data_IF_400784917946
#
_entry.id   IF_400784917946
#
_cell.length_a   1.000
_cell.length_b   1.000
_cell.length_c   1.000
_cell.angle_alpha   90.00
_cell.angle_beta   90.00
_cell.angle_gamma   90.00
#
_symmetry.space_group_name_H-M   'P 1'
#
loop_
_entity.id
_entity.type
_entity.pdbx_description
1 polymer ?
#
# COMPACT_ATOMS: atom_id res chain seq x y z
N UNK A 1 7.03 -5.24 32.80
CA UNK A 1 6.32 -4.47 31.59
C UNK A 1 6.67 -5.36 30.48
N UNK A 2 5.65 -5.83 29.81
CA UNK A 2 5.83 -6.24 28.60
C UNK A 2 5.96 -5.49 27.05
N UNK A 3 7.47 -5.29 26.41
CA UNK A 3 7.54 -3.89 25.89
C UNK A 3 6.93 -3.77 25.23
N UNK A 4 6.49 -2.57 24.50
CA UNK A 4 6.04 -2.07 23.55
C UNK A 4 6.12 -2.41 21.85
N UNK A 5 5.13 -3.20 21.36
CA UNK A 5 5.37 -3.83 20.27
C UNK A 5 4.52 -3.02 19.14
N UNK A 6 5.06 -1.86 18.81
CA UNK A 6 4.68 -1.55 17.66
C UNK A 6 5.30 -1.76 15.64
N UNK A 7 4.19 -1.69 14.95
CA UNK A 7 4.56 -2.04 13.39
C UNK A 7 5.39 -0.69 13.16
N UNK A 8 6.90 -1.07 12.58
CA UNK A 8 7.72 0.27 12.48
C UNK A 8 7.68 0.80 10.87
N UNK A 9 7.37 2.07 10.55
CA UNK A 9 6.95 2.17 9.55
C UNK A 9 8.44 2.70 9.11
N UNK A 10 9.52 2.16 7.90
CA UNK A 10 11.18 1.92 7.87
C UNK A 10 10.96 2.20 6.07
N UNK A 11 9.65 1.71 5.37
CA UNK A 11 9.75 1.71 3.58
C UNK A 11 10.14 0.39 3.33
N UNK A 12 10.33 0.42 2.25
CA UNK A 12 11.14 -0.86 1.38
C UNK A 12 13.05 -1.20 2.25
N UNK A 13 13.19 -2.75 2.62
CA UNK A 13 14.35 -2.82 2.97
C UNK A 13 15.19 -3.74 1.54
N UNK A 14 15.06 -2.91 0.96
CA UNK A 14 16.23 -3.37 -0.39
C UNK A 14 17.41 -3.92 -0.67
N UNK A 15 18.14 -3.97 0.48
CA UNK A 15 19.98 -3.77 0.47
C UNK A 15 20.01 -2.33 0.87
N UNK A 16 19.23 -1.84 1.05
CA UNK A 16 19.23 0.01 1.20
C UNK A 16 19.08 0.78 -0.20
N UNK A 17 19.14 -0.18 -1.20
CA UNK A 17 18.92 0.81 -2.57
C UNK A 17 17.43 1.59 -3.00
N UNK A 18 18.27 3.03 -3.40
CA UNK A 18 16.67 3.48 -3.40
C UNK A 18 16.28 3.84 -4.58
N UNK A 19 14.98 3.23 -5.13
CA UNK A 19 14.02 3.05 -6.76
C UNK A 19 13.05 4.53 -6.42
N UNK A 20 12.64 4.53 -7.49
CA UNK A 20 11.76 5.76 -7.73
C UNK A 20 9.95 5.29 -8.02
N UNK A 21 8.99 5.29 -7.21
CA UNK A 21 8.21 5.49 -7.67
C UNK A 21 7.63 5.49 -9.46
N UNK A 22 7.29 4.33 -10.22
CA UNK A 22 6.96 4.93 -11.98
C UNK A 22 5.48 5.40 -12.15
N UNK A 23 5.10 5.57 -12.83
CA UNK A 23 4.15 5.93 -13.41
C UNK A 23 3.26 5.20 -13.51
N UNK A 24 1.96 4.39 -13.00
CA UNK A 24 1.19 3.56 -13.32
C UNK A 24 1.02 2.98 -14.89
N UNK A 25 0.45 3.45 -15.97
CA UNK A 25 0.19 3.04 -17.29
C UNK A 25 1.83 2.67 -18.15
N UNK A 26 2.89 3.26 -18.14
CA UNK A 26 4.25 3.08 -18.61
C UNK A 26 4.46 2.05 -17.51
N UNK A 27 4.39 1.90 -16.55
CA UNK A 27 4.93 0.66 -15.27
C UNK A 27 4.53 -1.00 -15.66
N UNK A 28 3.17 -0.91 -16.11
CA UNK A 28 2.20 -1.70 -15.50
C UNK A 28 2.32 -2.55 -17.05
N UNK A 29 2.76 -1.47 -18.30
CA UNK A 29 3.11 -2.18 -19.56
C UNK A 29 4.56 -3.11 -19.35
N UNK A 30 5.37 -2.42 -18.89
CA UNK A 30 6.75 -2.58 -19.17
C UNK A 30 7.45 -3.45 -18.46
N UNK A 31 6.27 -3.76 -17.13
CA UNK A 31 7.20 -4.85 -15.77
C UNK A 31 6.36 -5.70 -15.32
N UNK A 32 5.95 -6.70 -16.37
CA UNK A 32 4.66 -7.69 -15.94
C UNK A 32 5.11 -8.62 -14.80
N UNK A 33 6.31 -8.82 -14.33
CA UNK A 33 6.77 -9.86 -13.19
C UNK A 33 6.07 -8.47 -11.87
N UNK A 34 6.97 -7.38 -12.07
CA UNK A 34 6.59 -6.57 -10.99
C UNK A 34 4.93 -6.38 -10.88
N UNK A 35 4.01 -6.12 -11.65
CA UNK A 35 2.54 -6.16 -11.77
C UNK A 35 2.28 -7.08 -11.18
N UNK A 36 2.45 -8.55 -11.71
CA UNK A 36 2.30 -9.61 -11.14
C UNK A 36 2.94 -10.08 -9.63
N UNK A 37 3.49 -9.35 -9.04
CA UNK A 37 4.17 -9.33 -7.52
C UNK A 37 3.06 -8.26 -7.20
N UNK A 38 2.63 -7.23 -7.77
CA UNK A 38 1.83 -6.03 -6.99
C UNK A 38 0.31 -7.04 -6.69
N UNK A 39 -0.48 -7.31 -7.85
CA UNK A 39 -1.50 -8.01 -8.10
C UNK A 39 -1.63 -8.95 -7.12
N UNK A 40 -0.87 -10.23 -6.76
CA UNK A 40 -0.80 -11.15 -6.16
C UNK A 40 -0.89 -10.72 -4.72
N UNK A 41 0.21 -9.77 -4.24
CA UNK A 41 0.25 -9.27 -2.94
C UNK A 41 -1.01 -8.60 -2.43
N UNK A 42 -1.70 -7.27 -3.32
CA UNK A 42 -2.70 -6.92 -3.16
C UNK A 42 -3.93 -7.80 -2.76
N UNK A 43 -4.05 -8.93 -3.83
CA UNK A 43 -5.11 -9.80 -3.49
C UNK A 43 -4.76 -10.53 -1.89
N UNK A 44 -3.91 -10.82 -1.76
CA UNK A 44 -3.42 -11.17 -0.01
C UNK A 44 -4.00 -10.33 0.32
N UNK A 45 -3.22 -8.92 0.57
CA UNK A 45 -3.31 -8.07 1.61
C UNK A 45 -4.93 -7.81 2.24
N UNK A 46 -6.23 -8.16 0.95
CA UNK A 46 -7.28 -7.61 0.89
C UNK A 46 -7.96 -8.69 1.43
N UNK A 47 -7.48 -10.28 1.58
CA UNK A 47 -7.86 -11.05 2.23
C UNK A 47 -7.31 -11.44 3.52
N UNK A 48 -6.17 -10.74 4.29
CA UNK A 48 -5.96 -10.70 5.45
C UNK A 48 -7.17 -10.59 6.52
N UNK A 49 -7.78 -11.07 7.50
CA UNK A 49 -8.63 -11.01 8.11
C UNK A 49 -8.35 -9.52 8.79
N UNK A 50 -10.32 -8.94 8.94
CA UNK A 50 -10.34 -7.80 9.53
C UNK A 50 -9.78 -6.89 10.98
N UNK A 51 -9.87 -8.35 11.46
CA UNK A 51 -9.55 -8.20 13.27
C UNK A 51 -7.71 -7.96 12.87
N UNK A 52 -6.97 -8.19 11.77
CA UNK A 52 -5.46 -8.34 12.21
C UNK A 52 -4.96 -6.76 11.60
N UNK A 53 -4.39 -5.88 12.41
CA UNK A 53 -4.02 -4.21 12.09
C UNK A 53 -3.03 -4.45 10.97
N UNK A 54 -2.25 -5.20 10.36
CA UNK A 54 -1.60 -5.30 9.12
C UNK A 54 -2.86 -5.58 7.66
N UNK A 55 -4.42 -5.95 7.61
CA UNK A 55 -4.90 -6.24 6.94
C UNK A 55 -5.24 -4.51 6.35
N UNK A 56 -5.66 -4.99 5.00
CA UNK A 56 -6.18 -3.71 4.04
C UNK A 56 -7.34 -3.21 4.68
N UNK A 57 -7.96 -3.66 5.31
CA UNK A 57 -9.45 -2.99 6.26
C UNK A 57 -8.66 -2.42 7.13
N UNK A 58 -8.43 -2.94 7.83
CA UNK A 58 -7.52 -1.56 9.31
C UNK A 58 -6.53 -0.72 8.42
N UNK A 59 -5.62 -1.02 7.97
CA UNK A 59 -4.55 0.22 7.44
C UNK A 59 -5.95 1.33 6.62
N UNK A 60 -6.50 0.93 6.07
CA UNK A 60 -7.06 1.51 4.90
C UNK A 60 -7.99 2.38 5.80
N UNK A 61 -8.70 1.80 7.32
CA UNK A 61 -9.19 2.68 8.44
C UNK A 61 -8.80 3.52 9.19
N UNK A 62 -6.96 3.31 9.12
CA UNK A 62 -6.28 4.98 9.79
C UNK A 62 -7.10 5.87 9.18
N UNK A 63 -6.81 6.15 7.87
CA UNK A 63 -7.46 7.42 7.10
C UNK A 63 -9.08 7.71 7.54
N UNK A 64 -9.56 7.49 7.93
CA UNK A 64 -11.19 7.44 8.51
C UNK A 64 -12.31 6.47 8.79
N UNK A 65 -13.47 6.11 8.64
CA UNK A 65 -14.01 4.97 9.69
C UNK A 65 -13.38 3.66 9.00
N UNK A 66 -13.64 2.99 10.30
CA UNK A 66 -14.73 2.94 11.49
C UNK A 66 -14.16 3.72 12.60
N UNK A 67 -12.65 4.77 13.09
CA UNK A 67 -12.47 5.28 14.06
C UNK A 67 -12.25 4.57 15.27
N UNK A 68 -11.23 3.46 14.57
CA UNK A 68 -10.69 2.20 15.50
C UNK A 68 -9.15 2.77 15.94
N UNK A 69 -8.79 2.94 17.33
CA UNK A 69 -7.31 2.33 17.50
C UNK A 69 -6.51 1.99 16.25
N UNK A 70 -5.27 1.99 16.03
CA UNK A 70 -4.34 1.47 15.10
C UNK A 70 -3.06 1.08 15.84
N UNK A 71 -2.36 0.23 15.78
CA UNK A 71 -0.95 -0.30 16.22
C UNK A 71 -0.44 0.08 17.76
N UNK A 72 -1.99 -0.25 18.76
CA UNK A 72 -2.00 -0.23 19.91
C UNK A 72 -1.50 1.42 20.13
N UNK A 73 -1.85 2.81 19.77
CA UNK A 73 -1.94 4.13 19.62
C UNK A 73 -3.52 3.99 20.20
N UNK A 74 -3.45 5.20 21.49
CA UNK A 74 -5.28 5.23 21.77
C UNK A 74 -5.81 5.69 21.07
N UNK A 75 -7.29 5.45 20.84
CA UNK A 75 -8.42 5.93 19.62
C UNK A 75 -7.89 7.56 19.55
N UNK A 76 -8.20 7.53 18.26
CA UNK A 76 -7.77 9.06 17.90
C UNK A 76 -8.40 10.47 18.73
N UNK A 77 -8.84 9.90 20.12
CA UNK A 77 -9.50 11.48 20.62
C UNK A 77 -8.82 12.77 20.82
N UNK A 78 -7.42 12.31 20.70
CA UNK A 78 -6.50 13.49 21.60
C UNK A 78 -5.92 14.23 19.98
N UNK A 79 -6.64 14.03 18.94
CA UNK A 79 -6.12 14.86 17.91
C UNK A 79 -6.91 15.80 18.18
N UNK A 80 -8.04 15.70 18.28
CA UNK A 80 -9.43 16.83 18.71
C UNK A 80 -9.20 17.94 20.27
N UNK A 81 -8.46 17.35 20.55
CA UNK A 81 -7.72 18.17 22.27
C UNK A 81 -6.54 19.20 22.09
N UNK A 82 -6.00 18.53 21.00
CA UNK A 82 -4.26 18.96 20.77
C UNK A 82 -4.25 19.89 19.93
N UNK A 83 -4.92 20.30 19.10
CA UNK A 83 -5.08 21.78 18.04
C UNK A 83 -6.76 22.39 18.66
N UNK A 84 -6.24 23.26 19.63
CA UNK A 84 -7.58 24.32 19.79
C UNK A 84 -8.32 25.24 18.74
N UNK A 85 -9.09 24.45 17.75
CA UNK A 85 -9.72 24.56 16.69
C UNK A 85 -10.95 25.93 17.35
N UNK A 86 -11.06 26.75 17.32
CA UNK A 86 -11.89 27.95 17.55
C UNK A 86 -13.16 27.94 16.48
N UNK A 87 -13.27 26.58 15.16
CA UNK A 87 -14.14 26.74 13.95
C UNK A 87 -15.37 25.74 14.62
N UNK A 88 -16.16 26.72 14.80
CA UNK A 88 -17.38 26.21 14.47
C UNK A 88 -18.14 25.77 13.27
N UNK A 89 -16.98 25.11 12.44
CA UNK A 89 -17.26 25.07 11.00
C UNK A 89 -16.45 24.04 10.24
N UNK A 90 -17.89 23.34 10.09
CA UNK A 90 -17.97 22.17 9.55
C UNK A 90 -16.59 21.03 7.99
N UNK A 91 -15.69 21.40 8.76
CA UNK A 91 -14.55 21.24 7.41
C UNK A 91 -13.12 20.33 8.77
N UNK A 92 -13.16 20.25 9.69
CA UNK A 92 -12.11 19.33 10.22
C UNK A 92 -13.05 18.00 10.45
N UNK A 93 -12.12 16.87 9.86
CA UNK A 93 -12.89 15.48 10.53
C UNK A 93 -12.51 15.18 11.29
N UNK A 94 -13.59 15.36 12.54
CA UNK A 94 -13.47 14.62 14.55
C UNK A 94 -12.81 13.52 13.82
N UNK A 95 -12.06 12.91 14.98
CA UNK A 95 -11.97 11.61 15.03
C UNK A 95 -11.27 10.63 13.91
N UNK A 96 -10.40 10.80 13.18
CA UNK A 96 -9.27 10.18 12.19
C UNK A 96 -8.22 10.84 12.78
N UNK A 97 -6.92 9.48 12.41
CA UNK A 97 -6.17 10.07 12.06
C UNK A 97 -5.61 10.55 10.91
N UNK A 98 -6.22 11.17 9.96
CA UNK A 98 -5.97 11.83 8.24
C UNK A 98 -6.19 12.98 9.08
N UNK A 99 -5.14 13.85 8.78
CA UNK A 99 -5.06 15.66 8.60
C UNK A 99 -5.75 16.26 7.27
N UNK A 100 -7.01 16.69 7.40
CA UNK A 100 -7.30 17.43 6.44
C UNK A 100 -7.41 18.57 6.32
N UNK A 101 -7.35 19.80 5.68
CA UNK A 101 -7.12 21.34 5.51
C UNK A 101 -6.42 21.77 6.80
N UNK A 102 -5.24 21.07 6.74
CA UNK A 102 -4.14 21.46 8.12
C UNK A 102 -2.51 21.30 7.26
N UNK A 103 -1.84 22.11 7.67
CA UNK A 103 -0.42 22.37 7.18
C UNK A 103 0.65 20.07 7.43
N UNK A 104 0.24 19.43 8.26
CA UNK A 104 0.51 18.73 8.18
C UNK A 104 0.42 17.61 7.49
N UNK A 105 -1.03 18.01 6.47
CA UNK A 105 -2.07 17.08 5.11
C UNK A 105 -0.62 16.54 4.19
N UNK A 106 0.61 17.04 3.69
CA UNK A 106 1.58 15.98 2.93
C UNK A 106 2.39 15.24 3.69
N UNK A 107 2.66 15.42 4.82
CA UNK A 107 3.76 14.80 5.66
C UNK A 107 2.84 13.57 5.88
N UNK A 108 1.82 13.32 6.87
CA UNK A 108 0.81 12.46 6.79
C UNK A 108 0.55 11.23 6.06
N UNK A 109 -0.01 12.20 4.78
CA UNK A 109 0.25 11.48 3.47
C UNK A 109 1.24 10.49 3.13
N UNK A 110 2.57 11.25 3.12
CA UNK A 110 3.77 10.81 3.26
C UNK A 110 4.29 9.12 3.24
N UNK A 111 3.61 9.16 4.81
CA UNK A 111 4.38 8.48 5.27
C UNK A 111 3.23 7.11 5.46
N UNK A 112 1.29 7.69 5.38
CA UNK A 112 0.95 6.37 5.24
C UNK A 112 1.12 5.58 3.56
N UNK A 113 0.93 6.39 2.43
CA UNK A 113 1.29 5.75 1.64
C UNK A 113 2.90 5.07 1.31
N UNK A 114 4.08 4.90 2.72
CA UNK A 114 4.99 4.72 2.76
C UNK A 114 4.71 3.19 3.39
N UNK A 115 3.75 3.32 4.53
CA UNK A 115 3.24 2.32 5.30
C UNK A 115 2.46 1.12 4.12
N UNK A 116 1.76 1.89 3.24
CA UNK A 116 1.09 0.60 2.35
C UNK A 116 2.12 0.01 1.30
N UNK A 117 3.20 0.95 0.87
CA UNK A 117 3.99 0.29 0.17
C UNK A 117 4.88 -1.03 0.56
N UNK A 118 5.14 -0.60 2.35
CA UNK A 118 6.05 -1.57 2.59
C UNK A 118 5.43 -2.87 2.90
N UNK A 119 4.13 -2.46 3.03
CA UNK A 119 3.22 -3.92 3.60
C UNK A 119 3.02 -4.80 2.43
N UNK A 120 2.97 -4.12 1.42
CA UNK A 120 2.68 -4.90 0.26
C UNK A 120 4.10 -5.42 -0.10
N UNK A 121 5.35 -4.80 -0.04
CA UNK A 121 6.63 -5.51 -0.36
C UNK A 121 6.59 -6.68 0.91
N UNK A 122 6.23 -6.64 1.56
CA UNK A 122 6.38 -7.70 3.42
C UNK A 122 5.62 -8.63 2.37
N UNK A 123 4.65 -8.75 1.90
CA UNK A 123 3.45 -9.64 1.01
C UNK A 123 4.36 -10.30 0.50
N UNK A 124 5.06 -9.69 -0.35
CA UNK A 124 5.77 -10.44 -1.85
C UNK A 124 6.83 -11.02 -1.18
N UNK A 125 7.84 -10.59 -0.62
CA UNK A 125 8.95 -11.45 -0.15
C UNK A 125 8.60 -12.68 0.83
N UNK A 126 7.79 -12.47 1.78
CA UNK A 126 7.33 -13.58 2.54
C UNK A 126 6.03 -14.23 2.26
N UNK A 127 5.27 -14.24 1.57
CA UNK A 127 4.46 -15.10 1.03
C UNK A 127 4.69 -15.40 -0.68
N UNK A 128 4.66 -14.68 -1.38
CA UNK A 128 4.81 -15.01 -3.15
C UNK A 128 6.24 -14.99 -3.80
N UNK A 129 7.41 -14.74 -3.59
CA UNK A 129 8.48 -14.62 -3.53
C UNK A 129 8.75 -16.51 -3.69
N UNK A 130 8.96 -16.94 -2.20
CA UNK A 130 8.83 -18.16 -1.90
C UNK A 130 8.15 -19.40 -2.26
N UNK A 131 7.22 -19.22 -3.38
CA UNK A 131 6.48 -19.92 -4.22
C UNK A 131 7.16 -20.14 -5.21
N UNK A 132 8.15 -19.41 -5.94
CA UNK A 132 8.83 -19.15 -6.65
C UNK A 132 9.74 -19.89 -7.27
N UNK A 133 10.23 -21.44 -8.00
CA UNK A 133 11.03 -22.10 -7.47
C UNK A 133 12.28 -22.01 -9.46
N UNK A 134 13.19 -22.82 -9.03
CA UNK A 134 14.42 -23.30 -9.78
C UNK A 134 14.77 -21.10 -9.99
N UNK A 135 15.86 -21.09 -11.06
CA UNK A 135 16.28 -20.00 -11.95
C UNK A 135 15.06 -18.98 -11.63
N UNK A 136 14.41 -18.96 -11.29
CA UNK A 136 13.28 -17.59 -11.64
C UNK A 136 12.85 -16.73 -10.08
N UNK A 137 13.55 -17.66 -9.03
CA UNK A 137 13.50 -17.31 -7.93
C UNK A 137 14.23 -15.56 -7.64
N UNK A 138 15.52 -15.87 -8.38
CA UNK A 138 16.28 -14.52 -8.04
C UNK A 138 15.75 -13.58 -8.71
N UNK A 139 15.07 -14.17 -10.33
CA UNK A 139 14.78 -12.49 -10.97
C UNK A 139 13.21 -12.27 -9.96
N UNK A 140 12.40 -12.85 -9.25
CA UNK A 140 11.34 -12.32 -8.73
C UNK A 140 11.64 -11.73 -7.82
N UNK A 141 12.79 -11.97 -7.42
CA UNK A 141 13.18 -11.05 -6.13
C UNK A 141 13.58 -10.05 -6.14
N UNK A 142 14.34 -9.95 -7.50
CA UNK A 142 15.09 -8.76 -7.84
C UNK A 142 14.34 -7.70 -8.56
N UNK A 143 13.05 -8.45 -8.76
CA UNK A 143 11.48 -7.65 -9.26
C UNK A 143 11.06 -6.51 -7.84
N UNK A 144 10.81 -7.81 -6.71
CA UNK A 144 10.31 -6.96 -5.85
C UNK A 144 11.10 -5.97 -5.07
N UNK A 145 12.41 -6.43 -5.05
CA UNK A 145 13.02 -4.89 -4.34
C UNK A 145 13.38 -3.79 -5.33
N UNK A 146 13.30 -4.12 -6.65
CA UNK A 146 13.01 -2.74 -7.70
C UNK A 146 11.29 -2.15 -6.95
N UNK A 147 10.61 -2.90 -6.57
CA UNK A 147 9.28 -2.69 -7.05
C UNK A 147 9.04 -1.26 -6.14
N UNK A 148 8.47 -0.32 -6.26
CA UNK A 148 8.09 0.64 -5.60
C UNK A 148 6.65 1.03 -6.29
N UNK A 149 5.54 1.62 -4.90
CA UNK A 149 4.14 1.47 -5.27
C UNK A 149 3.70 2.82 -6.53
N UNK A 150 3.33 2.59 -7.96
CA UNK A 150 3.32 3.51 -8.45
C UNK A 150 2.22 4.41 -8.66
N UNK A 151 2.55 5.79 -9.04
CA UNK A 151 1.42 7.19 -9.35
C UNK A 151 0.79 7.09 -10.29
N UNK A 152 -0.69 7.75 -10.14
CA UNK A 152 -1.42 7.98 -11.66
C UNK A 152 -0.98 9.50 -11.87
N UNK A 153 -0.35 10.09 -12.65
CA UNK A 153 -0.11 11.58 -13.28
C UNK A 153 -1.61 11.88 -13.57
N UNK A 154 -2.74 12.22 -12.88
CA UNK A 154 -3.67 12.83 -13.07
C UNK A 154 -3.44 13.60 -13.59
N UNK A 155 -3.04 14.84 -14.08
CA UNK A 155 -2.46 16.27 -14.43
C UNK A 155 -1.89 16.18 -15.69
N UNK A 156 -0.82 14.51 -15.79
CA UNK A 156 -0.74 14.38 -17.20
C UNK A 156 -1.65 13.59 -18.70
N UNK A 157 -2.13 12.74 -17.75
CA UNK A 157 -3.43 12.42 -17.94
C UNK A 157 -4.33 11.85 -17.20
N UNK A 158 -5.42 12.51 -17.08
CA UNK A 158 -6.66 12.57 -16.43
C UNK A 158 -7.50 11.57 -16.28
N UNK A 159 -7.44 10.45 -17.22
CA UNK A 159 -8.01 9.03 -17.41
C UNK A 159 -7.32 8.47 -16.61
N UNK A 160 -8.57 7.53 -15.79
CA UNK A 160 -7.93 6.55 -14.64
C UNK A 160 -7.01 5.42 -15.28
N UNK A 161 -6.21 4.91 -14.48
CA UNK A 161 -5.13 4.22 -15.35
C UNK A 161 -5.99 3.12 -15.77
N UNK A 162 -5.33 2.39 -16.99
CA UNK A 162 -5.77 0.98 -17.91
C UNK A 162 -6.09 -0.23 -16.69
N UNK A 163 -4.88 0.14 -16.06
CA UNK A 163 -4.90 -1.15 -15.37
C UNK A 163 -5.74 -1.55 -14.29
N UNK A 164 -6.56 0.00 -13.51
CA UNK A 164 -7.63 -0.18 -12.96
C UNK A 164 -8.92 -0.72 -13.15
N UNK A 165 -9.17 -0.52 -14.71
CA UNK A 165 -10.78 -0.61 -15.16
C UNK A 165 -11.45 -1.65 -15.14
N UNK A 166 -10.60 -2.25 -15.37
CA UNK A 166 -11.14 -4.05 -15.45
C UNK A 166 -11.14 -4.70 -14.11
N UNK A 167 -12.17 -5.51 -13.72
CA UNK A 167 -12.51 -6.48 -12.77
C UNK A 167 -11.38 -7.93 -13.07
N UNK A 168 -10.68 -7.93 -13.89
CA UNK A 168 -9.46 -8.47 -14.49
C UNK A 168 -8.54 -8.36 -14.71
N UNK A 169 -7.63 -8.76 -14.77
CA UNK A 169 -6.18 -8.62 -15.21
C UNK A 169 -5.11 -9.63 -15.52
N UNK A 170 -4.34 -9.78 -16.46
CA UNK A 170 -3.22 -10.52 -17.06
C UNK A 170 -2.02 -10.64 -15.99
N UNK A 171 -1.71 -11.27 -15.78
CA UNK A 171 -0.24 -11.82 -15.01
C UNK A 171 0.49 -12.55 -15.24
N UNK A 172 1.75 -12.49 -14.65
CA UNK A 172 2.57 -14.12 -15.48
C UNK A 172 2.70 -14.82 -14.14
N UNK A 173 3.20 -16.15 -15.08
CA UNK A 173 2.74 -17.72 -13.98
C UNK A 173 4.65 -17.28 -13.54
N UNK A 174 4.94 -18.04 -12.37
CA UNK A 174 6.19 -18.43 -12.02
C UNK A 174 7.40 -18.45 -12.49
N UNK A 175 6.90 -19.26 -14.06
CA UNK A 175 7.96 -19.46 -14.90
C UNK A 175 8.25 -18.45 -15.20
N UNK A 176 7.60 -16.96 -15.26
CA UNK A 176 7.77 -15.77 -16.37
C UNK A 176 7.36 -15.76 -17.67
N UNK A 177 7.12 -16.70 -17.90
CA UNK A 177 6.52 -16.87 -19.37
C UNK A 177 5.02 -17.14 -19.61
N UNK A 178 4.22 -18.29 -18.67
CA UNK A 178 2.99 -18.58 -19.08
C UNK A 178 2.10 -17.19 -18.48
N UNK A 179 1.08 -16.34 -18.93
CA UNK A 179 0.02 -15.75 -19.29
C UNK A 179 -1.33 -16.40 -18.27
N UNK A 180 -2.03 -15.56 -17.12
CA UNK A 180 -3.41 -15.70 -16.75
C UNK A 180 -3.79 -14.78 -16.30
N UNK A 181 -5.23 -14.82 -16.87
CA UNK A 181 -6.22 -13.66 -16.31
C UNK A 181 -6.15 -13.80 -14.66
N UNK A 182 -6.68 -13.07 -14.05
CA UNK A 182 -6.69 -13.42 -12.44
C UNK A 182 -7.90 -12.04 -12.06
N UNK A 183 -8.92 -12.61 -10.75
CA UNK A 183 -9.37 -10.98 -10.70
C UNK A 183 -8.42 -9.75 -9.91
N UNK A 184 -9.05 -8.56 -10.75
CA UNK A 184 -8.16 -7.73 -10.60
C UNK A 184 -8.65 -7.04 -9.04
N UNK A 185 -7.68 -6.54 -8.12
CA UNK A 185 -7.87 -5.69 -6.74
C UNK A 185 -7.51 -4.46 -6.84
N UNK A 186 -7.24 -4.09 -8.04
CA UNK A 186 -6.98 -2.28 -8.42
C UNK A 186 -8.41 -2.15 -8.94
N UNK A 187 -9.37 -2.53 -8.96
CA UNK A 187 -11.08 -2.42 -9.67
C UNK A 187 -11.96 -1.88 -8.48
#
# INVERSE_FOLDING_TARGET
>A
MSGFSSFPITGIKANGQVHPRPEINSWASDNPIQLSLYIRALQIFQAIPFEDGKSYFQIAGIHGLPAVPWDNDPAPMEASKSYPTNYTTSGITPNFYCPHNSIPFPTWHRVYVLLFEQQLWEIMNSEIVPQVTGDQQAVWQEAANIWRLPYWDWAADPCVPSVVRGDTVFIVGFDGKTFAFTSNPLY
#
